data_IF_765528298072
#
_entry.id   IF_765528298072
#
_cell.length_a   1.000
_cell.length_b   1.000
_cell.length_c   1.000
_cell.angle_alpha   90.00
_cell.angle_beta   90.00
_cell.angle_gamma   90.00
#
_symmetry.space_group_name_H-M   'P 1'
#
loop_
_entity.id
_entity.type
_entity.pdbx_description
1 polymer ?
#
# COMPACT_ATOMS: atom_id res chain seq x y z
N UNK A 1 -49.78 8.57 15.81
CA UNK A 1 -48.91 8.50 13.89
C UNK A 1 -47.34 8.74 13.78
N UNK A 2 -46.78 8.35 13.33
CA UNK A 2 -45.71 7.70 13.30
C UNK A 2 -44.66 8.75 12.75
N UNK A 3 -43.21 9.42 12.99
CA UNK A 3 -42.24 10.04 13.00
C UNK A 3 -41.39 9.46 12.43
N UNK A 4 -41.61 9.08 11.31
CA UNK A 4 -40.08 8.33 10.63
C UNK A 4 -39.28 8.98 11.02
N UNK A 5 -38.24 8.42 11.18
CA UNK A 5 -36.92 8.97 11.72
C UNK A 5 -35.75 8.12 10.58
N UNK A 6 -36.10 8.93 9.39
CA UNK A 6 -34.96 8.45 8.72
C UNK A 6 -33.17 8.42 8.75
N UNK A 7 -32.99 6.99 9.49
CA UNK A 7 -31.65 6.89 9.71
C UNK A 7 -30.68 7.68 8.23
N UNK A 8 -29.53 8.41 9.27
CA UNK A 8 -28.79 8.43 7.20
C UNK A 8 -27.77 6.99 7.20
N UNK A 9 -28.46 7.26 5.26
CA UNK A 9 -27.77 6.39 4.64
C UNK A 9 -26.22 5.80 5.28
N UNK A 10 -26.02 4.90 5.28
CA UNK A 10 -24.39 4.62 6.00
C UNK A 10 -23.20 5.13 5.50
N UNK A 11 -22.77 5.97 6.36
CA UNK A 11 -21.15 5.81 6.61
C UNK A 11 -20.45 5.23 6.38
N UNK A 12 -20.35 4.30 5.82
CA UNK A 12 -18.76 2.95 5.88
C UNK A 12 -17.78 3.53 6.63
N UNK A 13 -17.19 3.70 7.34
CA UNK A 13 -16.87 3.62 8.81
C UNK A 13 -15.20 3.54 7.30
N UNK A 14 -14.55 4.29 7.28
CA UNK A 14 -13.36 3.31 6.27
C UNK A 14 -12.52 3.38 7.24
N UNK A 15 -12.44 1.71 7.71
CA UNK A 15 -11.59 1.73 8.23
C UNK A 15 -9.96 1.59 8.75
N UNK A 16 -9.50 2.44 9.41
CA UNK A 16 -8.06 3.59 9.25
C UNK A 16 -7.02 2.24 9.19
N UNK A 17 -6.60 1.88 7.91
CA UNK A 17 -5.47 1.12 7.69
C UNK A 17 -3.93 1.72 8.51
N UNK A 18 -3.13 0.81 9.13
CA UNK A 18 -1.97 1.47 9.49
C UNK A 18 -1.02 1.14 7.78
N UNK A 19 -0.06 2.35 7.51
CA UNK A 19 0.28 2.08 6.09
C UNK A 19 1.81 2.54 6.15
N UNK A 20 2.82 1.18 5.36
CA UNK A 20 3.83 1.41 5.07
C UNK A 20 4.23 1.71 4.09
N UNK A 21 4.91 3.00 3.21
CA UNK A 21 5.12 3.76 2.34
C UNK A 21 6.75 3.25 2.10
N UNK A 22 7.11 2.47 1.00
CA UNK A 22 8.81 2.24 0.49
C UNK A 22 8.66 2.69 -0.78
N UNK A 23 9.35 3.63 -1.13
CA UNK A 23 9.97 4.84 -2.48
C UNK A 23 10.55 5.48 -2.22
N UNK A 24 11.70 5.44 -3.13
CA UNK A 24 12.78 6.28 -3.14
C UNK A 24 13.03 7.72 -3.05
N UNK A 25 11.63 8.08 -4.08
CA UNK A 25 11.87 9.75 -4.32
C UNK A 25 11.08 10.46 -3.44
N UNK A 26 11.18 11.03 -2.60
CA UNK A 26 10.71 11.66 -1.61
C UNK A 26 9.63 12.37 -1.87
N UNK A 27 9.37 13.20 -3.20
CA UNK A 27 8.06 13.56 -3.42
C UNK A 27 6.69 12.45 -3.45
N UNK A 28 7.43 11.64 -4.23
CA UNK A 28 5.97 10.73 -4.24
C UNK A 28 5.64 10.04 -3.37
N UNK A 29 6.76 10.04 -2.24
CA UNK A 29 6.04 9.44 -0.54
C UNK A 29 5.31 10.92 0.11
N UNK A 30 5.47 11.91 -0.05
CA UNK A 30 4.85 13.00 0.57
C UNK A 30 3.58 13.34 -0.17
N UNK A 31 3.54 12.86 -1.89
CA UNK A 31 1.99 12.58 -2.30
C UNK A 31 1.07 11.26 -1.75
N UNK A 32 1.91 10.50 -1.66
CA UNK A 32 1.47 9.25 -1.52
C UNK A 32 0.75 9.74 0.25
N UNK A 33 1.93 9.93 0.92
CA UNK A 33 1.20 9.89 2.49
C UNK A 33 0.14 11.17 2.38
N UNK A 34 0.21 12.18 1.77
CA UNK A 34 -1.38 13.49 1.54
C UNK A 34 -2.33 12.81 1.17
N UNK A 35 -2.36 11.45 0.08
CA UNK A 35 -3.95 11.20 -0.70
C UNK A 35 -4.14 9.85 0.81
N UNK A 36 -3.20 9.33 1.37
CA UNK A 36 -3.42 8.00 1.98
C UNK A 36 -4.16 9.09 3.28
N UNK A 37 -3.44 10.09 3.57
CA UNK A 37 -4.07 10.59 5.09
C UNK A 37 -5.19 11.70 4.63
N UNK A 38 -5.53 11.66 3.61
CA UNK A 38 -7.03 12.54 3.57
C UNK A 38 -8.08 11.58 3.34
N UNK A 39 -7.29 10.59 3.16
CA UNK A 39 -9.26 9.04 3.01
C UNK A 39 -8.70 8.45 4.60
N UNK A 40 -8.63 8.94 5.60
CA UNK A 40 -8.51 8.35 7.10
C UNK A 40 -7.47 7.65 7.14
N UNK A 41 -6.55 7.30 6.50
CA UNK A 41 -5.48 6.30 6.57
C UNK A 41 -4.19 6.94 7.28
N UNK A 42 -3.61 5.72 8.05
CA UNK A 42 -2.66 6.41 9.02
C UNK A 42 -1.04 5.74 8.07
N UNK A 43 -0.38 6.61 7.64
CA UNK A 43 0.74 6.31 7.06
C UNK A 43 1.90 6.13 8.67
N UNK A 44 2.19 5.03 9.06
CA UNK A 44 3.60 4.87 10.29
C UNK A 44 4.47 5.11 10.01
N UNK A 45 4.96 4.93 9.00
CA UNK A 45 6.50 5.06 8.42
C UNK A 45 7.12 5.08 6.68
N UNK A 46 7.39 5.59 6.33
CA UNK A 46 7.71 6.02 5.38
C UNK A 46 9.69 5.43 4.93
N UNK A 47 9.95 4.70 4.09
CA UNK A 47 11.25 4.02 3.72
C UNK A 47 11.56 3.71 2.38
N UNK A 48 12.82 4.50 2.33
CA UNK A 48 13.37 4.47 1.27
C UNK A 48 14.40 3.56 0.46
N UNK A 49 14.69 2.81 1.12
CA UNK A 49 15.25 1.67 0.79
C UNK A 49 14.79 0.47 1.29
N UNK A 50 14.97 -1.15 0.41
CA UNK A 50 14.86 -2.17 0.72
C UNK A 50 15.02 -2.55 2.24
N UNK A 51 16.53 -2.30 2.60
CA UNK A 51 16.37 -3.01 4.22
C UNK A 51 15.89 -2.35 5.05
N UNK A 52 15.89 -1.20 4.91
CA UNK A 52 14.89 -0.23 5.86
C UNK A 52 13.15 -0.80 6.10
N UNK A 53 12.48 -1.50 4.77
CA UNK A 53 11.39 -2.26 4.95
C UNK A 53 11.40 -2.94 5.89
N UNK A 54 12.36 -4.01 5.70
CA UNK A 54 11.79 -5.26 6.88
C UNK A 54 12.81 -4.73 8.20
N UNK A 55 13.77 -4.11 8.82
CA UNK A 55 13.78 -3.65 9.56
C UNK A 55 12.69 -2.65 10.62
N UNK A 56 12.27 -2.37 9.44
CA UNK A 56 11.29 -1.37 10.16
C UNK A 56 9.59 -2.04 10.26
N UNK A 57 9.43 -3.35 9.48
CA UNK A 57 8.53 -3.73 9.22
C UNK A 57 7.50 -4.26 10.12
N UNK A 58 8.50 -5.42 11.50
CA UNK A 58 8.52 -5.51 12.54
C UNK A 58 7.87 -4.49 13.70
N UNK A 59 8.91 -3.77 13.60
CA UNK A 59 7.96 -2.33 14.85
C UNK A 59 7.01 -2.21 14.48
N UNK A 60 6.38 -1.91 13.30
CA UNK A 60 5.24 -0.98 12.83
C UNK A 60 3.91 -1.96 12.52
N UNK A 61 3.94 -2.91 12.04
CA UNK A 61 3.13 -4.36 11.90
C UNK A 61 1.86 -3.40 11.06
N UNK A 62 2.24 -2.92 9.71
CA UNK A 62 1.31 -2.03 8.59
C UNK A 62 0.37 -3.22 8.52
N UNK A 63 -0.44 -2.16 7.84
CA UNK A 63 -1.77 -3.76 7.51
C UNK A 63 -1.22 -3.93 6.09
N UNK A 64 -1.48 -2.70 5.27
CA UNK A 64 -0.81 -2.48 4.12
C UNK A 64 0.91 -2.05 3.91
N UNK A 65 1.56 -2.71 2.99
CA UNK A 65 2.74 -2.04 2.35
C UNK A 65 2.35 -1.44 1.14
N UNK A 66 2.56 -0.09 0.68
CA UNK A 66 2.57 0.43 -0.32
C UNK A 66 4.02 0.08 -1.28
N UNK A 67 4.56 -0.47 -2.10
CA UNK A 67 5.85 -0.64 -2.44
C UNK A 67 6.17 -0.16 -3.88
N UNK A 68 6.79 0.76 -4.21
CA UNK A 68 8.43 0.73 -5.31
C UNK A 68 8.72 -0.67 -5.50
N UNK A 69 8.88 -1.17 -6.55
CA UNK A 69 9.65 -2.50 -6.48
C UNK A 69 10.78 -2.21 -7.15
N UNK A 70 11.08 -0.68 -7.61
CA UNK A 70 12.82 -0.61 -7.80
C UNK A 70 12.86 0.29 -6.54
N UNK A 71 12.97 -0.28 -5.63
CA UNK A 71 13.71 0.32 -4.22
C UNK A 71 14.92 -0.04 -4.81
N UNK A 72 16.53 0.97 -4.56
CA UNK A 72 17.66 0.28 -4.02
C UNK A 72 17.68 -0.51 -3.09
N UNK A 73 18.73 -1.09 -3.44
CA UNK A 73 19.42 -2.26 -2.37
C UNK A 73 18.82 -3.86 -2.50
N UNK A 74 17.56 -3.76 -2.55
CA UNK A 74 16.61 -5.30 -2.99
C UNK A 74 16.00 -5.25 -3.57
N UNK A 75 15.76 -6.36 -4.01
CA UNK A 75 14.59 -6.72 -5.32
C UNK A 75 13.28 -6.73 -4.56
N UNK A 76 12.41 -5.95 -5.28
CA UNK A 76 10.95 -6.14 -4.47
C UNK A 76 10.34 -7.19 -4.97
N UNK A 77 10.49 -7.94 -5.78
CA UNK A 77 10.01 -9.19 -5.52
C UNK A 77 10.48 -10.32 -4.12
N UNK A 78 11.83 -10.46 -4.15
CA UNK A 78 11.98 -10.75 -3.02
C UNK A 78 11.62 -10.86 -1.44
N UNK A 79 11.83 -8.88 -1.61
CA UNK A 79 10.87 -8.38 -0.51
C UNK A 79 9.24 -8.27 -0.20
N UNK A 80 8.42 -8.59 -1.00
CA UNK A 80 7.25 -9.45 -1.11
C UNK A 80 7.22 -10.70 -0.25
N UNK A 81 7.87 -11.60 -0.75
CA UNK A 81 8.04 -12.70 0.08
C UNK A 81 8.60 -12.89 1.07
N UNK A 82 9.39 -11.85 1.66
CA UNK A 82 9.77 -12.15 3.01
C UNK A 82 8.28 -11.55 4.18
N UNK A 83 8.17 -10.39 3.49
CA UNK A 83 6.77 -9.58 4.01
C UNK A 83 5.55 -10.81 4.14
N UNK A 84 5.25 -11.40 3.52
CA UNK A 84 4.47 -12.73 3.18
C UNK A 84 4.40 -13.73 4.40
N UNK A 85 6.12 -14.01 4.35
CA UNK A 85 6.91 -15.02 5.34
C UNK A 85 6.44 -15.32 6.76
N UNK A 86 6.38 -13.43 7.07
CA UNK A 86 6.29 -13.41 8.15
C UNK A 86 4.99 -12.67 8.47
N UNK A 87 4.43 -11.90 7.64
CA UNK A 87 2.83 -11.57 7.90
C UNK A 87 2.33 -11.77 6.60
N UNK A 88 1.53 -13.08 7.01
CA UNK A 88 0.55 -13.37 5.57
C UNK A 88 -0.57 -12.61 5.32
N UNK A 89 -1.29 -11.71 6.46
CA UNK A 89 -2.25 -11.14 6.41
C UNK A 89 -2.11 -10.02 5.85
N UNK A 90 -0.56 -9.06 5.50
CA UNK A 90 -0.44 -7.99 5.30
C UNK A 90 -0.54 -7.76 3.89
N UNK A 91 -1.73 -7.07 3.49
CA UNK A 91 -1.60 -6.33 2.09
C UNK A 91 -0.47 -6.00 1.42
N UNK A 92 -0.45 -6.20 0.08
CA UNK A 92 0.89 -5.75 -0.53
C UNK A 92 0.51 -4.86 -2.10
N UNK A 93 0.49 -3.33 -2.06
CA UNK A 93 0.48 -2.57 -3.75
C UNK A 93 1.66 -1.84 -3.71
N UNK A 94 1.49 -3.40 -4.95
CA UNK A 94 3.01 -2.96 -5.41
C UNK A 94 2.55 -1.78 -6.75
N UNK A 95 4.06 -1.25 -6.91
CA UNK A 95 3.93 -0.37 -8.36
C UNK A 95 5.41 -0.27 -8.90
N UNK A 96 5.49 -0.03 -9.99
CA UNK A 96 6.67 0.77 -10.66
C UNK A 96 6.55 1.03 -12.17
N UNK A 97 7.74 1.98 -12.99
CA UNK A 97 7.93 2.51 -13.89
C UNK A 97 8.26 1.64 -15.11
N UNK A 98 7.29 1.11 -16.27
CA UNK A 98 7.78 0.29 -17.05
C UNK A 98 7.78 -1.05 -16.73
N UNK A 99 6.49 -1.55 -15.92
CA UNK A 99 6.19 -3.10 -15.47
C UNK A 99 5.35 -3.18 -16.60
N UNK A 100 5.20 -4.68 -16.89
CA UNK A 100 4.63 -5.21 -18.32
C UNK A 100 4.17 -6.29 -17.76
N UNK A 101 2.89 -7.25 -18.56
CA UNK A 101 2.63 -8.55 -18.01
C UNK A 101 2.66 -9.40 -16.93
N UNK A 102 3.88 -9.60 -17.64
CA UNK A 102 4.86 -10.37 -16.58
C UNK A 102 5.22 -10.31 -15.49
N UNK A 103 5.48 -9.09 -15.36
CA UNK A 103 5.73 -8.14 -13.81
C UNK A 103 5.24 -8.16 -13.15
N UNK A 104 3.28 -7.40 -13.37
CA UNK A 104 2.28 -7.98 -12.70
C UNK A 104 1.91 -9.28 -11.87
N UNK A 105 2.42 -10.18 -13.20
CA UNK A 105 1.92 -11.47 -13.26
C UNK A 105 2.85 -12.25 -11.86
N UNK A 106 4.15 -11.99 -11.82
CA UNK A 106 5.17 -11.99 -10.94
C UNK A 106 5.17 -11.25 -9.80
N UNK A 107 4.56 -10.07 -9.77
CA UNK A 107 4.40 -9.34 -8.10
C UNK A 107 3.16 -10.34 -7.59
N UNK A 108 2.04 -10.60 -8.36
CA UNK A 108 0.86 -11.33 -7.59
C UNK A 108 1.07 -12.63 -7.45
N UNK A 109 1.91 -13.51 -7.65
CA UNK A 109 3.06 -14.50 -7.84
C UNK A 109 3.75 -14.43 -6.41
N UNK A 110 4.37 -13.06 -5.78
CA UNK A 110 5.06 -13.08 -4.72
C UNK A 110 4.07 -12.73 -3.86
N UNK A 111 3.24 -12.52 -3.61
CA UNK A 111 1.66 -11.71 -2.58
C UNK A 111 1.37 -10.35 -2.74
N UNK A 112 1.41 -9.90 -4.13
CA UNK A 112 1.03 -8.83 -4.11
C UNK A 112 -0.82 -8.60 -4.11
N UNK A 113 -0.97 -7.64 -3.81
CA UNK A 113 -2.74 -7.49 -3.84
C UNK A 113 -2.61 -7.18 -5.33
N UNK A 114 -2.08 -6.02 -5.87
CA UNK A 114 -2.58 -5.47 -7.05
C UNK A 114 -1.10 -5.13 -7.41
N UNK A 115 -0.41 -4.69 -8.59
CA UNK A 115 0.67 -4.07 -8.64
C UNK A 115 0.56 -3.41 -9.96
N UNK A 116 0.84 -1.73 -9.91
CA UNK A 116 0.79 -0.73 -11.05
C UNK A 116 1.71 -0.65 -11.99
N UNK A 117 1.61 0.06 -13.09
CA UNK A 117 2.75 0.69 -13.80
C UNK A 117 2.17 2.19 -13.60
N UNK A 118 3.42 2.87 -13.38
CA UNK A 118 3.49 4.17 -13.33
C UNK A 118 3.60 5.14 -14.85
N UNK A 119 2.78 5.96 -14.70
CA UNK A 119 2.03 6.69 -13.94
C UNK A 119 0.20 5.73 -14.00
N UNK A 120 -0.03 6.02 -12.94
CA UNK A 120 -1.34 5.35 -12.62
C UNK A 120 -2.19 6.18 -12.06
N UNK A 121 -3.58 5.95 -12.37
CA UNK A 121 -4.93 6.78 -11.75
C UNK A 121 -4.61 6.53 -10.18
N UNK A 122 -4.74 7.83 -9.50
CA UNK A 122 -4.58 7.64 -7.81
C UNK A 122 -6.19 7.43 -7.00
N UNK A 123 -7.54 7.29 -7.87
CA UNK A 123 -8.34 6.88 -7.23
C UNK A 123 -8.46 5.58 -7.77
N UNK A 124 -8.54 5.07 -9.17
CA UNK A 124 -7.62 3.15 -8.77
C UNK A 124 -7.31 3.06 -7.74
N UNK A 125 -6.06 3.47 -7.42
CA UNK A 125 -5.21 2.80 -6.59
C UNK A 125 -5.52 3.29 -5.17
N UNK A 126 -6.48 4.03 -4.60
CA UNK A 126 -7.00 4.12 -3.31
C UNK A 126 -8.06 3.13 -2.99
N UNK A 127 -8.63 2.76 -3.83
CA UNK A 127 -9.53 1.45 -3.97
C UNK A 127 -9.04 0.38 -3.25
N UNK A 128 -8.04 0.15 -3.39
CA UNK A 128 -7.52 -0.80 -2.95
C UNK A 128 -6.62 -0.92 -1.57
N UNK A 129 -6.92 0.27 -0.85
CA UNK A 129 -6.87 1.04 0.96
C UNK A 129 -8.20 0.57 1.52
N UNK A 130 -9.40 0.52 0.95
CA UNK A 130 -11.20 0.29 2.03
C UNK A 130 -10.40 -1.53 1.99
#
# INVERSE_FOLDING_TARGET
>A
MTGMRLLPEGDTEVEMAKVMVAEQYDSIRYLLRTVLTSVGHEVVVEVNNGPDVLSTFHSTLPDIVSLDLRLPSMDGFELMKHIKSTSPNTRIIAYSSGIHAVDVEMAISCGASVAFDKPFDLDDYLKHFQ
#
